data_IF_808733942040
#
_entry.id   IF_808733942040
#
_cell.length_a   1.000
_cell.length_b   1.000
_cell.length_c   1.000
_cell.angle_alpha   90.00
_cell.angle_beta   90.00
_cell.angle_gamma   90.00
#
_symmetry.space_group_name_H-M   'P 1'
#
loop_
_entity.id
_entity.type
_entity.pdbx_description
1 polymer ?
#
# COMPACT_ATOMS: atom_id res chain seq x y z
N UNK A 1 32.72 -0.34 6.43
CA UNK A 1 31.54 0.00 6.00
C UNK A 1 30.68 0.64 6.68
N UNK A 2 30.84 1.90 7.01
CA UNK A 2 29.72 2.66 7.88
C UNK A 2 27.52 2.69 7.59
N UNK A 3 27.09 1.62 7.94
CA UNK A 3 26.04 1.23 7.35
C UNK A 3 25.02 2.97 7.74
N UNK A 4 25.16 4.03 6.83
CA UNK A 4 24.72 5.21 6.93
C UNK A 4 23.31 5.19 6.45
N UNK A 5 22.03 4.73 8.00
CA UNK A 5 20.99 5.29 7.91
C UNK A 5 20.25 6.73 7.45
N UNK A 6 20.32 6.79 6.28
CA UNK A 6 19.71 7.78 5.68
C UNK A 6 18.23 7.99 6.85
N UNK A 7 18.04 8.97 7.59
CA UNK A 7 16.94 8.67 8.45
C UNK A 7 15.62 8.93 7.63
N UNK A 8 15.38 9.35 6.47
CA UNK A 8 13.88 9.63 5.84
C UNK A 8 13.92 8.49 4.26
N UNK A 9 14.76 7.98 4.08
CA UNK A 9 15.07 6.98 2.62
C UNK A 9 14.68 5.79 3.42
N UNK A 10 13.88 4.96 2.77
CA UNK A 10 13.25 3.22 3.12
C UNK A 10 14.28 2.47 2.41
N UNK A 11 14.47 1.41 2.88
CA UNK A 11 15.27 0.28 2.90
C UNK A 11 14.88 -0.15 1.63
N UNK A 12 15.55 -0.32 0.51
CA UNK A 12 15.93 -0.13 -0.87
C UNK A 12 15.02 -1.55 -1.34
N UNK A 13 14.70 -2.90 -0.37
CA UNK A 13 14.49 -3.82 -0.02
C UNK A 13 12.52 -4.16 0.39
N UNK A 14 13.05 -2.91 1.12
CA UNK A 14 11.80 -2.73 2.07
C UNK A 14 11.24 -3.15 3.10
N UNK A 15 12.14 -3.98 4.00
CA UNK A 15 12.04 -5.29 5.01
C UNK A 15 11.37 -4.45 6.12
N UNK A 16 11.54 -3.35 6.49
CA UNK A 16 10.47 -3.30 7.51
C UNK A 16 8.67 -3.32 7.31
N UNK A 17 8.61 -2.77 5.95
CA UNK A 17 7.03 -3.70 5.55
C UNK A 17 7.13 -4.53 5.20
N UNK A 18 8.23 -5.16 5.06
CA UNK A 18 8.38 -6.94 4.76
C UNK A 18 7.29 -7.29 6.11
N UNK A 19 7.80 -7.27 7.20
CA UNK A 19 8.09 -7.71 8.97
C UNK A 19 6.20 -6.96 9.40
N UNK A 20 6.42 -5.70 9.08
CA UNK A 20 4.95 -5.12 9.70
C UNK A 20 3.55 -5.94 8.46
N UNK A 21 3.84 -6.43 7.48
CA UNK A 21 2.64 -6.81 6.31
C UNK A 21 2.82 -8.58 7.36
N UNK A 22 3.72 -9.06 7.56
CA UNK A 22 3.94 -10.24 7.76
C UNK A 22 3.38 -10.07 9.54
N UNK A 23 3.76 -9.57 10.36
CA UNK A 23 2.71 -9.36 11.73
C UNK A 23 1.42 -9.07 11.21
N UNK A 24 0.92 -8.33 10.65
CA UNK A 24 -0.57 -8.06 10.53
C UNK A 24 -1.47 -8.86 9.52
N UNK A 25 -0.70 -10.00 9.15
CA UNK A 25 -1.11 -11.04 7.92
C UNK A 25 -1.03 -12.19 9.18
N UNK A 26 -0.35 -12.38 10.51
CA UNK A 26 -0.65 -13.29 11.15
C UNK A 26 -1.45 -12.73 12.21
N UNK A 27 -1.11 -11.91 12.75
CA UNK A 27 -2.32 -11.14 13.95
C UNK A 27 -4.15 -11.37 13.40
N UNK A 28 -4.21 -10.51 12.54
CA UNK A 28 -5.58 -11.07 11.78
C UNK A 28 -5.85 -12.43 11.46
N UNK A 29 -4.55 -13.52 11.97
CA UNK A 29 -5.29 -14.75 11.35
C UNK A 29 -5.76 -15.44 9.65
N UNK A 30 -5.63 -14.00 8.99
CA UNK A 30 -5.74 -14.21 7.63
C UNK A 30 -5.18 -14.90 6.55
N UNK A 31 -5.12 -15.32 5.44
CA UNK A 31 -4.12 -15.44 4.52
C UNK A 31 -4.00 -14.42 3.36
N UNK A 32 -2.72 -13.99 3.23
CA UNK A 32 -2.22 -12.92 1.90
C UNK A 32 -3.48 -13.02 0.46
N UNK A 33 -3.67 -14.46 0.38
CA UNK A 33 -4.77 -14.28 -0.95
C UNK A 33 -5.84 -14.19 -0.55
N UNK A 34 -6.55 -13.49 1.04
CA UNK A 34 -7.80 -13.02 0.97
C UNK A 34 -7.66 -11.23 1.10
N UNK A 35 -6.51 -10.63 1.03
CA UNK A 35 -6.82 -9.23 0.54
C UNK A 35 -7.03 -9.40 -0.71
N UNK A 36 -8.60 -7.78 -0.82
CA UNK A 36 -8.91 -7.96 -2.12
C UNK A 36 -8.37 -6.38 -2.53
N UNK A 37 -7.82 -5.57 -1.63
CA UNK A 37 -6.91 -4.27 -1.42
C UNK A 37 -6.33 -4.09 -0.85
N UNK A 38 -4.97 -3.42 -1.70
CA UNK A 38 -3.83 -2.62 -1.14
C UNK A 38 -3.68 -1.09 -1.10
N UNK A 39 -4.30 -0.26 0.32
CA UNK A 39 -3.91 1.08 -0.01
C UNK A 39 -2.90 1.42 0.42
N UNK A 40 -1.91 1.53 -0.44
CA UNK A 40 -0.37 1.42 -0.80
C UNK A 40 0.04 3.23 0.02
N UNK A 41 1.13 3.43 0.74
CA UNK A 41 1.73 4.63 1.09
C UNK A 41 2.26 5.46 0.12
N UNK A 42 2.42 5.18 -0.90
CA UNK A 42 2.54 5.82 -2.41
C UNK A 42 2.26 7.08 -2.61
N UNK A 43 3.51 7.73 -1.51
CA UNK A 43 4.12 8.79 -1.55
C UNK A 43 4.30 9.63 -2.72
N UNK A 44 4.91 9.17 -3.74
CA UNK A 44 4.84 10.05 -5.29
C UNK A 44 6.48 9.65 -5.68
N UNK A 45 7.18 9.75 -4.16
CA UNK A 45 9.15 9.62 -4.20
C UNK A 45 9.25 8.50 -4.79
N UNK A 46 10.12 8.53 -5.94
CA UNK A 46 10.65 7.42 -6.52
C UNK A 46 11.42 6.23 -5.54
N UNK A 47 12.00 6.84 -4.14
CA UNK A 47 12.42 5.77 -3.33
C UNK A 47 11.46 5.00 -3.02
N UNK A 48 10.07 5.62 -2.38
CA UNK A 48 9.60 4.84 -1.69
C UNK A 48 8.79 4.09 -2.39
N UNK A 49 8.31 4.52 -3.56
CA UNK A 49 7.12 3.88 -4.27
C UNK A 49 7.92 2.40 -4.91
N UNK A 50 9.32 2.87 -5.58
CA UNK A 50 10.40 1.86 -5.95
C UNK A 50 10.23 0.97 -4.43
N UNK A 51 10.83 0.63 -2.91
CA UNK A 51 10.89 0.18 -2.18
C UNK A 51 9.40 -0.54 -1.67
N UNK A 52 8.63 -0.04 -1.96
CA UNK A 52 7.21 -0.12 -1.53
C UNK A 52 6.98 -1.21 -2.57
N UNK A 53 6.90 -1.18 -3.89
CA UNK A 53 6.51 -2.13 -5.09
C UNK A 53 7.47 -3.22 -5.36
N UNK A 54 8.76 -3.40 -5.13
CA UNK A 54 9.39 -4.52 -4.58
C UNK A 54 9.09 -5.36 -3.54
N UNK A 55 8.21 -5.05 -1.82
CA UNK A 55 7.92 -5.14 -0.98
C UNK A 55 7.09 -6.09 -1.61
N UNK A 56 5.53 -5.40 -2.10
CA UNK A 56 4.75 -6.40 -2.70
C UNK A 56 4.88 -7.47 -3.62
N UNK A 57 5.55 -7.02 -3.90
CA UNK A 57 6.29 -8.49 -5.42
C UNK A 57 6.90 -9.48 -4.92
N UNK A 58 7.46 -9.36 -3.72
CA UNK A 58 8.11 -10.49 -2.37
C UNK A 58 7.08 -10.91 -1.46
N UNK A 59 6.04 -10.27 -1.41
CA UNK A 59 4.22 -10.69 -0.32
C UNK A 59 3.88 -11.23 -1.32
N UNK A 60 3.05 -10.87 -2.15
CA UNK A 60 1.95 -11.25 -3.29
C UNK A 60 2.02 -12.22 -4.03
N UNK A 61 1.52 -13.23 -3.53
CA UNK A 61 1.32 -14.96 -5.06
C UNK A 61 1.23 -14.38 -6.38
N UNK A 62 0.52 -13.19 -6.68
CA UNK A 62 0.26 -12.56 -7.81
C UNK A 62 -0.31 -11.24 -7.56
N UNK A 63 0.66 -10.09 -8.03
CA UNK A 63 0.39 -8.58 -7.60
C UNK A 63 -0.17 -8.24 -8.38
N UNK A 64 -1.01 -9.06 -9.42
CA UNK A 64 -1.90 -8.50 -10.69
C UNK A 64 -3.17 -8.54 -10.06
N UNK A 65 -3.68 -9.29 -9.16
CA UNK A 65 -5.42 -9.67 -9.04
C UNK A 65 -5.39 -9.06 -7.75
N UNK A 66 -4.51 -8.39 -6.93
CA UNK A 66 -5.09 -7.13 -6.07
C UNK A 66 -4.78 -5.74 -6.62
N UNK A 67 -6.08 -5.30 -6.71
CA UNK A 67 -5.83 -3.64 -6.84
C UNK A 67 -5.06 -2.81 -5.72
N UNK A 68 -3.95 -2.20 -6.17
CA UNK A 68 -3.36 -1.29 -5.27
C UNK A 68 -3.53 -0.06 -5.55
N UNK A 69 -3.73 0.75 -4.88
CA UNK A 69 -4.11 1.97 -5.12
C UNK A 69 -3.56 3.25 -3.71
N UNK A 70 -3.47 4.71 -4.25
CA UNK A 70 -2.93 5.30 -3.09
C UNK A 70 -3.64 6.51 -3.48
N UNK A 71 -4.30 6.89 -2.04
CA UNK A 71 -4.87 8.00 -2.08
C UNK A 71 -4.72 9.83 -1.44
N UNK A 72 -3.13 9.45 -1.86
CA UNK A 72 -2.70 11.06 -1.79
C UNK A 72 -2.04 11.27 -3.17
N UNK A 73 -3.08 10.46 -4.09
CA UNK A 73 -3.19 11.55 -5.84
C UNK A 73 -4.36 12.34 -5.02
N UNK A 74 -5.10 12.19 -4.61
CA UNK A 74 -6.38 12.87 -4.39
C UNK A 74 -6.16 14.01 -2.31
N UNK A 75 -5.87 13.30 -1.64
CA UNK A 75 -5.65 14.26 -0.51
C UNK A 75 -4.15 14.85 0.02
N UNK A 76 -3.39 14.62 -0.97
CA UNK A 76 -1.79 15.22 -0.65
C UNK A 76 -1.70 14.06 0.86
N UNK A 77 -0.22 14.22 1.37
CA UNK A 77 0.37 13.71 2.46
C UNK A 77 -0.16 14.28 3.54
N UNK A 78 -0.55 14.33 4.27
CA UNK A 78 -1.13 15.28 5.07
C UNK A 78 -0.51 15.01 6.58
N UNK A 79 1.17 14.14 6.40
CA UNK A 79 1.85 13.39 7.57
C UNK A 79 0.99 12.41 8.42
N UNK A 80 1.07 12.86 9.55
CA UNK A 80 0.30 11.74 10.65
C UNK A 80 -1.31 11.93 10.94
N UNK A 81 -1.66 12.20 9.99
CA UNK A 81 -3.46 12.19 9.41
C UNK A 81 -3.88 11.29 8.06
N UNK A 82 -2.44 11.35 7.43
CA UNK A 82 -2.35 10.55 6.57
C UNK A 82 -3.08 9.10 6.57
N UNK A 83 -2.63 8.57 7.80
CA UNK A 83 -3.06 6.63 7.98
C UNK A 83 -4.54 6.79 8.35
N UNK A 84 -5.25 7.96 9.16
CA UNK A 84 -6.22 7.31 9.27
C UNK A 84 -7.03 8.32 8.10
N UNK A 85 -6.69 9.00 7.42
CA UNK A 85 -7.65 9.05 5.99
C UNK A 85 -7.73 7.95 4.83
N UNK A 86 -6.20 7.47 5.25
CA UNK A 86 -6.15 6.02 4.30
C UNK A 86 -6.83 4.75 4.82
N UNK A 87 -7.06 4.64 5.92
CA UNK A 87 -7.58 3.80 6.59
C UNK A 87 -9.22 3.90 6.24
N UNK A 88 -9.92 5.02 6.53
CA UNK A 88 -11.36 5.42 6.26
C UNK A 88 -11.48 4.98 4.33
N UNK A 89 -10.73 5.96 3.81
CA UNK A 89 -10.81 5.60 2.20
C UNK A 89 -10.52 3.78 1.87
N UNK A 90 -9.74 2.95 2.31
CA UNK A 90 -9.99 1.50 2.31
C UNK A 90 -11.44 1.20 2.37
N UNK A 91 -11.98 1.45 4.03
CA UNK A 91 -12.89 0.90 4.62
C UNK A 91 -14.22 1.18 3.40
N UNK A 92 -14.00 2.26 2.82
CA UNK A 92 -15.08 2.79 2.05
C UNK A 92 -15.33 2.02 0.82
N UNK A 93 -13.98 1.85 0.38
CA UNK A 93 -13.51 0.45 -1.25
C UNK A 93 -14.33 -0.21 -0.91
N UNK A 94 -14.15 -0.73 0.33
CA UNK A 94 -13.99 -2.25 1.04
C UNK A 94 -15.77 -2.20 0.79
N UNK A 95 -16.65 -1.42 1.67
CA UNK A 95 -17.95 -1.61 1.43
C UNK A 95 -18.69 -1.15 0.27
N UNK A 96 -17.85 -0.45 -0.62
CA UNK A 96 -18.60 -0.38 -1.64
C UNK A 96 -18.26 -1.09 -2.98
N UNK A 97 -17.22 -2.26 -2.45
CA UNK A 97 -16.71 -3.21 -2.99
C UNK A 97 -16.43 -3.13 -4.58
N UNK A 98 -15.61 -1.73 -4.33
CA UNK A 98 -14.58 -1.06 -5.72
C UNK A 98 -13.83 -0.18 -5.14
N UNK A 99 -12.79 -0.42 -5.82
CA UNK A 99 -11.46 0.36 -5.85
C UNK A 99 -11.72 1.11 -6.56
N UNK A 100 -11.42 2.75 -6.63
CA UNK A 100 -10.82 3.81 -7.43
C UNK A 100 -9.31 3.90 -8.28
N UNK A 101 -9.10 4.22 -9.21
CA UNK A 101 -7.78 4.46 -9.51
C UNK A 101 -6.60 5.97 -8.79
N UNK A 102 -5.70 5.43 -8.84
CA UNK A 102 -4.93 6.70 -8.18
C UNK A 102 -4.55 7.92 -8.83
N UNK A 103 -5.67 8.37 -8.74
CA UNK A 103 -5.68 9.99 -9.40
C UNK A 103 -4.04 10.81 -9.34
N UNK A 104 -3.42 11.41 -10.29
CA UNK A 104 -2.69 11.46 -11.06
C UNK A 104 -1.84 10.67 -11.25
N UNK A 105 -2.22 9.43 -11.56
CA UNK A 105 -1.24 8.27 -11.86
C UNK A 105 -1.91 7.14 -13.56
N UNK A 106 -1.80 8.55 -14.27
CA UNK A 106 -2.17 7.95 -15.61
C UNK A 106 -1.36 6.90 -16.22
N UNK A 107 -0.57 6.69 -16.17
CA UNK A 107 0.42 5.49 -16.45
C UNK A 107 1.33 5.20 -15.58
N UNK A 108 1.09 3.89 -15.14
CA UNK A 108 1.94 3.72 -14.20
C UNK A 108 3.51 3.27 -14.57
N UNK A 109 4.54 3.77 -13.63
CA UNK A 109 6.11 3.73 -14.01
C UNK A 109 6.48 2.61 -14.52
N UNK A 110 6.80 2.45 -15.35
CA UNK A 110 7.50 0.75 -16.18
C UNK A 110 8.48 0.15 -15.12
N UNK A 111 9.38 1.04 -14.09
CA UNK A 111 9.94 0.24 -13.59
C UNK A 111 9.61 -0.17 -12.16
N UNK A 112 8.37 0.00 -11.93
CA UNK A 112 7.79 -0.54 -10.62
C UNK A 112 7.71 -2.35 -11.20
N UNK A 113 7.64 -2.58 -9.56
CA UNK A 113 7.65 -4.64 -10.05
C UNK A 113 6.13 -4.54 -9.81
N UNK A 114 5.20 -4.06 -9.35
CA UNK A 114 4.03 -3.88 -9.13
C UNK A 114 3.56 -2.25 -9.09
N UNK A 115 2.37 -2.32 -9.99
CA UNK A 115 1.89 -0.85 -10.51
C UNK A 115 0.42 -0.81 -9.77
N UNK A 116 0.23 0.94 -9.16
CA UNK A 116 -1.34 0.83 -9.02
C UNK A 116 -2.07 1.08 -10.11
N UNK A 117 -3.65 0.81 -9.68
CA UNK A 117 -4.72 0.79 -10.53
C UNK A 117 -4.40 2.40 -10.90
N UNK A 118 -4.07 2.44 -12.60
CA UNK A 118 -4.49 3.83 -12.99
C UNK A 118 -5.64 4.84 -13.01
N UNK A 119 -5.36 6.28 -12.90
CA UNK A 119 -6.28 7.06 -12.76
C UNK A 119 -7.48 6.88 -14.01
N UNK A 120 -9.03 6.91 -13.25
CA UNK A 120 -9.68 6.72 -14.49
C UNK A 120 -10.25 5.07 -14.70
N UNK A 121 -9.48 4.08 -14.03
CA UNK A 121 -9.59 2.68 -13.94
C UNK A 121 -10.54 2.33 -12.70
N UNK A 122 -11.55 1.39 -12.51
CA UNK A 122 -11.95 1.20 -11.54
C UNK A 122 -12.13 -0.82 -11.01
N UNK A 123 -11.43 -0.97 -9.95
CA UNK A 123 -11.53 -2.44 -10.13
C UNK A 123 -12.59 -2.59 -8.55
N UNK A 124 -13.21 -4.19 -9.40
CA UNK A 124 -14.27 -4.65 -8.25
C UNK A 124 -13.44 -5.33 -7.52
N UNK A 125 -13.68 -5.53 -6.22
CA UNK A 125 -13.17 -6.31 -5.16
C UNK A 125 -13.80 -7.67 -5.11
N UNK A 126 -13.13 -8.55 -5.17
CA UNK A 126 -13.56 -9.70 -4.34
C UNK A 126 -13.85 -10.28 -3.30
N UNK A 127 -13.42 -9.28 -2.45
CA UNK A 127 -14.10 -9.72 -0.79
C UNK A 127 -13.60 -8.28 -0.11
N UNK A 128 -13.91 -8.19 1.06
CA UNK A 128 -14.12 -7.09 2.24
C UNK A 128 -13.04 -7.05 2.84
N UNK A 129 -11.40 -7.63 2.96
CA UNK A 129 -10.35 -7.76 3.57
C UNK A 129 -9.44 -6.76 2.44
N UNK A 130 -9.34 -5.44 2.97
CA UNK A 130 -7.97 -5.15 2.71
C UNK A 130 -7.24 -4.46 3.82
N UNK A 131 -5.90 -3.89 2.94
CA UNK A 131 -4.83 -3.22 3.31
C UNK A 131 -4.66 -2.00 3.44
N UNK A 132 -4.84 -1.04 4.61
CA UNK A 132 -3.83 0.15 4.80
C UNK A 132 -2.29 0.16 5.36
N UNK A 133 -1.32 0.90 4.84
CA UNK A 133 -0.07 1.14 4.95
C UNK A 133 0.44 2.24 4.65
N UNK A 134 1.80 2.39 6.03
CA UNK A 134 2.03 3.44 6.18
C UNK A 134 3.08 3.61 6.60
N UNK A 135 4.37 4.30 5.94
CA UNK A 135 5.39 4.18 5.71
C UNK A 135 6.21 5.86 6.30
N UNK A 136 6.86 5.98 7.78
CA UNK A 136 7.00 7.21 8.50
C UNK A 136 8.67 7.51 8.04
N UNK A 137 8.66 8.10 8.44
CA UNK A 137 10.80 8.91 8.51
C UNK A 137 10.62 8.11 10.09
N UNK A 138 12.00 7.89 9.93
CA UNK A 138 12.48 7.17 11.31
C UNK A 138 12.76 6.05 10.70
N UNK A 139 11.80 5.08 9.86
CA UNK A 139 11.84 3.91 9.27
C UNK A 139 10.48 3.14 10.43
N UNK A 140 9.28 4.01 10.22
CA UNK A 140 8.40 3.61 11.26
C UNK A 140 7.56 2.86 9.65
N UNK A 141 7.13 1.35 10.07
CA UNK A 141 6.11 0.82 9.13
C UNK A 141 5.37 0.27 9.79
N UNK A 142 4.11 0.48 9.25
CA UNK A 142 2.78 -0.09 10.08
C UNK A 142 1.72 -0.66 8.55
N UNK A 143 1.14 -1.46 9.11
CA UNK A 143 0.34 -2.17 7.89
C UNK A 143 -1.27 -2.47 9.13
N UNK A 144 -2.52 -1.92 8.63
CA UNK A 144 -3.66 -2.24 9.31
C UNK A 144 -4.22 -3.38 7.87
N UNK A 145 -4.68 -4.45 8.84
CA UNK A 145 -5.95 -5.06 8.02
C UNK A 145 -6.93 -4.74 8.45
N UNK A 146 -8.45 -4.33 7.40
CA UNK A 146 -9.42 -3.95 7.79
C UNK A 146 -10.37 -5.00 6.79
N UNK A 147 -11.62 -5.03 7.67
CA UNK A 147 -12.41 -5.60 7.06
C UNK A 147 -13.62 -5.06 7.04
N UNK A 148 -14.39 -4.93 5.91
CA UNK A 148 -15.70 -3.87 5.91
C UNK A 148 -16.74 -4.83 6.45
N UNK A 149 -17.75 -4.33 7.01
CA UNK A 149 -18.99 -4.99 7.74
C UNK A 149 -20.04 -6.08 6.44
#
# INVERSE_FOLDING_TARGET
MIYGTRSTAPHPEGRGLKCAFGKAISDAGVHVQDIALINAHGTGTRANDLAEAKALAALLPDPDEVPIVSTKGLTGHTLGAAGAIEAIFTLLALQHGQASGTVGCSVPDPVLSVKPLPEGQTSLLRNKLGISQSLAFGGGNSVLILEAA
#
